data_IF_850248085892
#
_entry.id   IF_850248085892
#
_cell.length_a   1.000
_cell.length_b   1.000
_cell.length_c   1.000
_cell.angle_alpha   90.00
_cell.angle_beta   90.00
_cell.angle_gamma   90.00
#
_symmetry.space_group_name_H-M   'P 1'
#
loop_
_entity.id
_entity.type
_entity.pdbx_description
1 polymer ?
#
# COMPACT_ATOMS: atom_id res chain seq x y z
N UNK A 1 31.53 -0.25 -15.60
CA UNK A 1 29.69 0.18 -16.42
C UNK A 1 29.22 -0.11 -15.34
N UNK A 2 28.46 1.82 -14.61
CA UNK A 2 27.47 0.96 -13.46
C UNK A 2 26.65 0.97 -13.88
N UNK A 3 25.48 0.01 -13.26
CA UNK A 3 24.56 -0.86 -13.33
C UNK A 3 23.79 0.37 -12.14
N UNK A 4 23.38 1.37 -12.58
CA UNK A 4 22.06 2.39 -11.67
C UNK A 4 20.71 1.30 -11.40
N UNK A 5 20.67 0.82 -10.52
CA UNK A 5 19.53 -0.01 -9.86
C UNK A 5 18.77 0.97 -9.15
N UNK A 6 17.22 1.37 -10.60
CA UNK A 6 16.70 2.36 -9.88
C UNK A 6 15.46 2.41 -9.03
N UNK A 7 15.66 3.34 -8.24
CA UNK A 7 14.66 4.03 -7.13
C UNK A 7 13.25 3.83 -7.38
N UNK A 8 12.80 3.20 -5.87
CA UNK A 8 11.25 2.84 -5.85
C UNK A 8 10.41 4.25 -5.80
N UNK A 9 9.44 4.19 -6.54
CA UNK A 9 8.25 5.55 -7.40
C UNK A 9 7.07 5.48 -6.63
N UNK A 10 6.37 5.86 -5.46
CA UNK A 10 5.08 6.21 -4.94
C UNK A 10 4.47 7.39 -5.79
N UNK A 11 3.55 7.61 -6.31
CA UNK A 11 2.61 8.55 -6.65
C UNK A 11 1.62 9.05 -6.10
N UNK A 12 1.61 10.54 -4.64
CA UNK A 12 0.80 10.15 -4.30
C UNK A 12 0.55 11.92 -3.54
N UNK A 13 -0.44 12.37 -4.39
CA UNK A 13 -0.61 13.75 -4.42
C UNK A 13 -0.76 14.20 -2.76
N UNK A 14 0.05 14.98 -2.18
CA UNK A 14 -0.17 15.46 -0.97
C UNK A 14 -0.73 16.84 -0.81
N UNK A 15 -1.85 17.04 -1.27
CA UNK A 15 -2.35 18.36 -0.61
C UNK A 15 -3.16 18.70 0.64
N UNK A 16 -1.94 18.64 1.19
CA UNK A 16 -2.67 19.39 2.96
C UNK A 16 -2.37 20.71 2.47
N UNK A 17 -4.03 20.88 2.19
CA UNK A 17 -4.60 22.25 2.24
C UNK A 17 -5.34 21.80 3.86
N UNK A 18 -5.08 22.47 4.58
CA UNK A 18 -6.22 22.42 5.66
C UNK A 18 -6.70 23.61 5.78
N UNK A 19 -8.29 23.10 4.94
CA UNK A 19 -9.16 24.37 5.04
C UNK A 19 -10.58 23.36 5.62
N UNK A 20 -11.11 23.94 6.45
CA UNK A 20 -12.15 23.50 7.36
C UNK A 20 -13.83 23.47 6.38
N UNK A 21 -14.08 22.39 6.90
CA UNK A 21 -15.82 21.69 6.81
C UNK A 21 -16.30 21.93 5.10
N UNK A 22 -17.07 20.97 5.06
CA UNK A 22 -18.01 20.31 4.42
C UNK A 22 -18.33 19.15 4.47
N UNK A 23 -20.02 18.65 5.01
CA UNK A 23 -19.89 17.27 5.07
C UNK A 23 -20.44 16.49 3.63
N UNK A 24 -20.33 15.23 3.62
CA UNK A 24 -20.22 14.26 2.35
C UNK A 24 -20.98 13.24 2.69
N UNK A 25 -21.58 13.14 1.92
CA UNK A 25 -22.86 11.66 1.92
C UNK A 25 -22.10 10.34 2.10
N UNK A 26 -22.93 9.48 2.15
CA UNK A 26 -21.87 8.05 3.06
C UNK A 26 -21.33 7.43 1.76
N UNK A 27 -20.42 7.44 1.49
CA UNK A 27 -19.43 6.65 0.49
C UNK A 27 -18.65 5.79 1.26
N UNK A 28 -18.92 4.43 0.84
CA UNK A 28 -17.93 3.73 1.51
C UNK A 28 -16.69 4.12 2.78
N UNK A 29 -16.88 4.28 4.18
CA UNK A 29 -16.05 5.32 4.58
C UNK A 29 -14.66 4.13 4.89
N UNK A 30 -13.95 4.24 3.90
CA UNK A 30 -12.27 4.23 4.00
C UNK A 30 -11.83 4.38 5.18
N UNK A 31 -11.57 3.64 6.35
CA UNK A 31 -10.96 3.82 7.96
C UNK A 31 -9.86 4.79 8.25
N UNK A 32 -10.36 5.71 8.51
CA UNK A 32 -9.11 7.11 8.61
C UNK A 32 -8.04 6.99 9.11
N UNK A 33 -7.13 5.73 9.19
CA UNK A 33 -5.95 4.93 9.13
C UNK A 33 -5.35 5.13 7.59
N UNK A 34 -5.85 4.81 6.61
CA UNK A 34 -6.23 4.07 5.36
C UNK A 34 -6.35 5.71 4.14
N UNK A 35 -5.04 5.41 3.78
CA UNK A 35 -4.48 6.45 2.67
C UNK A 35 -4.62 5.76 1.30
N UNK A 36 -5.38 6.55 0.27
CA UNK A 36 -5.23 6.02 -0.85
C UNK A 36 -4.04 6.50 -1.58
N UNK A 37 -3.55 5.32 -2.43
CA UNK A 37 -2.32 5.33 -3.23
C UNK A 37 -2.70 5.24 -4.66
N UNK A 38 -1.83 5.61 -5.69
CA UNK A 38 -2.20 5.06 -6.98
C UNK A 38 -1.09 4.06 -7.47
N UNK A 39 0.29 4.01 -7.01
CA UNK A 39 0.70 3.37 -7.72
C UNK A 39 1.71 2.61 -6.71
N UNK A 40 1.62 1.03 -6.96
CA UNK A 40 2.54 0.17 -5.78
C UNK A 40 4.01 -0.35 -6.73
N UNK A 41 4.98 -0.08 -6.61
CA UNK A 41 6.21 -0.69 -6.84
C UNK A 41 7.24 -1.30 -5.78
N UNK A 42 7.36 -2.56 -6.35
CA UNK A 42 7.87 -3.38 -5.75
C UNK A 42 8.96 -4.38 -6.56
N UNK A 43 10.40 -3.59 -6.78
CA UNK A 43 10.98 -4.21 -7.90
C UNK A 43 10.44 -3.97 -9.31
N UNK A 44 10.72 -5.23 -9.96
CA UNK A 44 9.85 -4.60 -11.27
C UNK A 44 8.17 -4.99 -11.32
N UNK A 45 7.69 -5.37 -9.92
CA UNK A 45 6.46 -5.28 -10.04
C UNK A 45 5.81 -4.11 -9.97
N UNK A 46 5.11 -4.01 -10.89
CA UNK A 46 3.92 -2.34 -10.67
C UNK A 46 2.75 -2.96 -10.90
N UNK A 47 1.97 -2.44 -9.74
CA UNK A 47 0.43 -2.02 -9.59
C UNK A 47 0.54 -0.37 -9.58
N UNK A 48 -0.90 -0.40 -10.55
CA UNK A 48 -1.50 0.97 -10.90
C UNK A 48 -3.16 1.20 -10.45
N UNK A 49 -3.36 2.03 -10.06
CA UNK A 49 -4.61 2.21 -9.34
C UNK A 49 -5.85 2.64 -10.41
N UNK A 50 -6.53 1.93 -11.00
CA UNK A 50 -7.19 2.55 -12.39
C UNK A 50 -8.50 3.27 -12.30
N UNK A 51 -9.29 3.07 -10.77
CA UNK A 51 -9.73 3.72 -10.48
C UNK A 51 -10.22 3.80 -8.69
N UNK A 52 -10.48 5.44 -8.35
CA UNK A 52 -10.19 5.71 -7.19
C UNK A 52 -10.07 4.79 -6.04
N UNK A 53 -9.43 4.49 -5.23
CA UNK A 53 -9.58 3.90 -3.45
C UNK A 53 -9.72 2.01 -4.14
N UNK A 54 -8.86 1.83 -5.12
CA UNK A 54 -8.16 0.58 -5.62
C UNK A 54 -6.96 -0.38 -5.35
N UNK A 55 -6.29 0.84 -4.31
CA UNK A 55 -5.18 0.74 -3.98
C UNK A 55 -5.29 1.62 -2.41
N UNK A 56 -5.08 0.95 -1.20
CA UNK A 56 -4.96 2.02 0.08
C UNK A 56 -3.38 1.56 0.67
N UNK A 57 -3.41 2.47 1.79
CA UNK A 57 -2.18 2.53 2.46
C UNK A 57 -2.17 2.61 3.72
N UNK A 58 -2.37 1.72 5.01
CA UNK A 58 -2.60 1.57 6.24
C UNK A 58 -1.52 1.83 7.21
N UNK A 59 -1.32 2.75 8.23
CA UNK A 59 -0.13 2.81 9.15
C UNK A 59 -0.60 2.50 10.43
N UNK A 60 -0.33 1.65 10.79
CA UNK A 60 -1.04 1.07 12.39
C UNK A 60 0.06 0.63 13.41
N UNK A 61 -0.31 2.06 13.97
CA UNK A 61 0.91 2.38 14.86
C UNK A 61 0.95 1.43 16.29
N UNK A 62 -0.21 0.80 16.88
CA UNK A 62 -0.35 0.46 17.94
C UNK A 62 -0.18 -1.53 17.43
N UNK A 63 -0.05 -1.68 16.46
CA UNK A 63 -0.06 -3.39 15.65
C UNK A 63 1.39 -3.31 14.99
N UNK A 64 2.28 -2.20 15.12
CA UNK A 64 3.90 -1.99 15.03
C UNK A 64 3.57 -2.31 13.12
N UNK A 65 2.98 -2.17 12.46
CA UNK A 65 2.79 -2.48 11.09
C UNK A 65 2.44 -1.40 10.00
N UNK A 66 2.77 -1.75 8.84
CA UNK A 66 2.31 -0.96 7.39
C UNK A 66 2.02 -2.05 6.86
N UNK A 67 0.68 -1.45 6.33
CA UNK A 67 -0.39 -2.52 5.14
C UNK A 67 -1.13 -1.85 3.72
N UNK A 68 -0.76 -2.55 2.65
CA UNK A 68 -1.33 -2.35 1.55
C UNK A 68 -2.67 -3.14 0.89
N UNK A 69 -3.58 -2.21 1.10
CA UNK A 69 -4.96 -3.36 0.32
C UNK A 69 -5.02 -2.82 -0.98
N UNK A 70 -4.73 -4.37 -1.52
CA UNK A 70 -5.19 -3.83 -3.33
C UNK A 70 -7.12 -4.77 -3.49
N UNK A 71 -7.47 -3.65 -4.04
CA UNK A 71 -8.75 -4.29 -4.27
C UNK A 71 -9.00 -4.43 -5.81
N UNK A 72 -9.75 -5.56 -6.13
CA UNK A 72 -10.40 -5.76 -7.92
C UNK A 72 -11.61 -4.41 -8.35
N UNK A 73 -11.83 -4.80 -9.36
CA UNK A 73 -12.82 -3.46 -10.18
C UNK A 73 -14.32 -3.44 -9.71
N UNK A 74 -14.19 -4.48 -8.85
CA UNK A 74 -15.23 -4.78 -7.65
C UNK A 74 -15.95 -4.43 -6.82
N UNK A 75 -14.47 -3.49 -6.31
CA UNK A 75 -14.27 -2.88 -4.96
C UNK A 75 -14.21 -3.99 -4.01
N UNK A 76 -13.40 -4.85 -4.20
CA UNK A 76 -13.78 -6.46 -3.35
C UNK A 76 -12.41 -6.60 -3.26
N UNK A 77 -11.43 -6.08 -1.77
CA UNK A 77 -10.01 -6.98 -1.28
C UNK A 77 -10.01 -8.02 -1.84
N UNK A 78 -9.07 -7.63 -2.55
CA UNK A 78 -8.36 -9.21 -3.34
C UNK A 78 -6.75 -9.46 -2.75
N UNK A 79 -6.36 -8.64 -2.48
CA UNK A 79 -4.63 -8.66 -2.05
C UNK A 79 -4.20 -8.17 -0.55
N UNK A 80 -3.07 -8.41 0.54
CA UNK A 80 -2.67 -7.62 1.21
C UNK A 80 -1.18 -7.73 1.43
N UNK A 81 -0.60 -6.94 1.25
CA UNK A 81 1.36 -6.87 2.18
C UNK A 81 0.97 -6.08 3.36
N UNK A 82 1.58 -7.51 4.20
CA UNK A 82 1.83 -6.53 5.64
C UNK A 82 3.45 -6.45 5.70
N UNK A 83 3.73 -5.38 6.37
CA UNK A 83 5.25 -5.17 7.04
C UNK A 83 5.46 -4.60 8.30
N UNK A 84 6.07 -5.84 9.27
CA UNK A 84 6.59 -5.92 10.10
C UNK A 84 7.32 -4.39 10.48
N UNK A 85 7.24 -3.05 11.58
CA UNK A 85 8.14 -2.03 11.49
C UNK A 85 9.70 -2.13 11.79
N UNK A 86 9.65 -3.63 12.52
CA UNK A 86 11.00 -3.92 12.97
C UNK A 86 11.97 -4.46 11.46
N UNK A 87 11.10 -4.84 10.72
CA UNK A 87 11.81 -5.41 9.13
C UNK A 87 11.94 -4.06 8.17
N UNK A 88 11.73 -3.15 8.69
CA UNK A 88 12.00 -1.27 7.90
C UNK A 88 13.27 -1.46 8.21
N UNK A 89 14.15 -1.20 7.48
CA UNK A 89 15.64 -0.82 7.56
C UNK A 89 15.95 0.84 7.36
N UNK A 90 15.00 1.35 7.00
CA UNK A 90 14.59 2.82 5.95
C UNK A 90 13.29 3.11 5.56
N UNK A 91 13.56 4.34 5.52
CA UNK A 91 12.04 5.17 5.24
C UNK A 91 12.45 6.79 4.65
N UNK A 92 12.16 6.91 3.57
CA UNK A 92 12.30 8.31 2.63
C UNK A 92 11.25 9.02 1.71
N UNK A 93 10.84 9.79 1.59
CA UNK A 93 10.22 10.69 0.65
C UNK A 93 10.55 11.36 -0.51
N UNK A 94 10.16 11.66 -1.36
CA UNK A 94 10.32 12.38 -2.83
C UNK A 94 8.91 13.10 -3.08
N UNK A 95 9.15 14.49 -2.54
CA UNK A 95 7.95 15.53 -2.92
C UNK A 95 8.28 16.57 -4.36
N UNK A 96 7.85 16.83 -4.67
CA UNK A 96 7.61 17.56 -6.06
C UNK A 96 6.43 18.20 -6.27
N UNK A 97 6.87 19.94 -6.76
CA UNK A 97 5.84 20.61 -6.74
C UNK A 97 4.54 20.06 -7.77
N UNK A 98 3.42 20.36 -7.24
CA UNK A 98 2.20 19.53 -8.50
C UNK A 98 2.20 18.49 -8.52
N UNK A 99 3.31 17.33 -7.94
CA UNK A 99 3.05 15.75 -8.18
C UNK A 99 3.02 15.20 -7.39
N UNK A 100 2.32 13.61 -7.68
CA UNK A 100 2.16 13.20 -6.29
C UNK A 100 3.75 12.57 -5.93
N UNK A 101 3.88 12.63 -4.46
CA UNK A 101 5.12 12.22 -3.93
C UNK A 101 4.73 10.79 -3.46
N UNK A 102 6.47 10.49 -3.82
CA UNK A 102 6.69 9.10 -3.67
C UNK A 102 7.35 8.96 -1.85
N UNK A 103 6.41 7.82 -1.02
CA UNK A 103 6.67 6.89 -0.04
C UNK A 103 7.87 5.94 -0.64
N UNK A 104 8.79 5.45 0.26
CA UNK A 104 10.22 4.54 -0.20
C UNK A 104 10.54 3.94 1.14
N UNK A 105 10.38 3.12 1.32
CA UNK A 105 10.09 1.95 2.35
C UNK A 105 11.84 0.83 1.79
N UNK A 106 12.54 0.80 2.70
CA UNK A 106 13.33 -0.29 2.62
C UNK A 106 13.45 -1.71 3.84
N UNK A 107 13.24 -2.83 3.19
CA UNK A 107 13.21 -3.80 4.08
C UNK A 107 14.40 -4.77 4.06
N UNK A 108 14.42 -5.22 5.41
CA UNK A 108 15.59 -6.04 5.92
C UNK A 108 15.26 -7.34 5.80
N UNK A 109 14.03 -7.73 5.77
CA UNK A 109 13.47 -9.24 5.93
C UNK A 109 12.08 -8.71 4.45
N UNK A 110 11.39 -10.27 3.77
CA UNK A 110 10.45 -10.05 2.78
C UNK A 110 8.83 -9.86 3.26
N UNK A 111 7.67 -9.16 2.83
CA UNK A 111 6.86 -8.97 3.50
C UNK A 111 5.77 -9.84 3.55
N UNK A 112 5.01 -9.68 3.90
CA UNK A 112 3.71 -10.92 4.63
C UNK A 112 2.46 -10.44 3.47
N UNK A 113 2.38 -11.72 2.66
CA UNK A 113 1.25 -11.60 1.61
C UNK A 113 0.02 -12.36 2.67
N UNK A 114 -1.36 -12.03 2.41
CA UNK A 114 -2.52 -12.05 2.19
C UNK A 114 -3.48 -11.99 1.26
N UNK A 115 -4.40 -13.00 1.10
CA UNK A 115 -5.52 -12.72 -0.20
C UNK A 115 -6.98 -12.75 1.18
N UNK A 116 -7.84 -12.01 0.23
CA UNK A 116 -8.92 -11.80 0.98
C UNK A 116 -9.50 -13.62 0.76
N UNK A 117 -10.67 -13.73 1.61
CA UNK A 117 -11.72 -14.98 1.62
C UNK A 117 -12.83 -14.42 1.65
N UNK A 118 -14.16 -14.61 0.76
CA UNK A 118 -15.00 -14.21 0.81
C UNK A 118 -15.65 -14.56 1.97
N UNK A 119 -15.94 -13.34 2.61
CA UNK A 119 -16.88 -13.71 3.97
C UNK A 119 -18.24 -14.69 3.73
N UNK A 120 -18.54 -15.72 4.94
CA UNK A 120 -19.52 -16.38 4.91
C UNK A 120 -20.88 -15.03 5.14
N UNK A 121 -21.67 -15.27 4.84
CA UNK A 121 -22.65 -14.29 5.30
C UNK A 121 -23.11 -13.65 7.31
N UNK A 122 -22.37 -12.54 7.12
CA UNK A 122 -22.40 -12.14 8.34
C UNK A 122 -21.01 -12.49 9.11
N UNK A 123 -19.91 -12.72 8.50
CA UNK A 123 -18.65 -12.57 9.43
C UNK A 123 -17.71 -11.19 8.43
N UNK A 124 -16.73 -11.05 10.02
CA UNK A 124 -15.80 -9.59 9.16
C UNK A 124 -15.14 -10.25 7.75
N UNK A 125 -14.42 -9.80 7.27
CA UNK A 125 -13.48 -10.16 6.51
C UNK A 125 -12.05 -11.06 6.79
N UNK A 126 -11.90 -12.27 5.93
CA UNK A 126 -11.12 -12.94 7.10
C UNK A 126 -9.95 -13.06 6.29
N UNK A 127 -8.53 -12.65 6.29
CA UNK A 127 -7.36 -12.47 6.01
C UNK A 127 -6.48 -14.35 5.81
N UNK A 128 -6.16 -14.54 4.71
CA UNK A 128 -5.56 -15.57 4.41
C UNK A 128 -3.96 -15.70 4.08
N UNK A 129 -3.29 -16.36 4.77
CA UNK A 129 -1.61 -16.48 4.84
C UNK A 129 -1.44 -16.41 2.87
N UNK A 130 -0.49 -15.86 2.06
CA UNK A 130 -1.02 -16.16 0.65
C UNK A 130 0.43 -16.57 0.22
N UNK A 131 1.17 -16.99 -0.58
CA UNK A 131 1.93 -16.74 -1.70
C UNK A 131 2.46 -15.60 -2.08
N UNK A 132 3.29 -15.01 -2.37
CA UNK A 132 3.77 -14.15 -3.25
C UNK A 132 3.60 -13.49 -4.42
N UNK A 133 2.58 -12.74 -4.98
CA UNK A 133 1.90 -12.72 -6.44
C UNK A 133 2.79 -11.40 -7.01
N UNK A 134 4.40 -10.76 -6.37
CA UNK A 134 4.71 -10.17 -6.66
C UNK A 134 5.14 -10.65 -7.91
N UNK A 135 5.86 -11.79 -8.34
CA UNK A 135 6.00 -12.85 -9.22
C UNK A 135 7.66 -12.95 -8.35
N UNK A 136 8.25 -12.78 -7.31
CA UNK A 136 9.75 -13.38 -6.58
C UNK A 136 10.09 -11.62 -6.04
N UNK A 137 9.35 -10.45 -7.23
CA UNK A 137 9.86 -9.34 -6.36
C UNK A 137 9.93 -9.03 -5.09
N UNK A 138 8.99 -9.19 -4.37
CA UNK A 138 8.92 -8.90 -2.64
C UNK A 138 9.75 -9.51 -2.06
N UNK A 139 10.36 -10.85 -2.64
CA UNK A 139 11.65 -11.96 -1.91
C UNK A 139 12.63 -11.36 -1.74
N UNK A 140 12.79 -10.50 -2.99
CA UNK A 140 14.79 -9.88 -2.86
C UNK A 140 14.72 -8.54 -2.15
N UNK A 141 15.44 -9.13 -0.70
CA UNK A 141 15.71 -8.00 0.46
C UNK A 141 17.10 -7.90 0.05
N UNK A 142 17.61 -6.56 0.42
CA UNK A 142 19.00 -6.08 0.76
C UNK A 142 19.70 -6.29 1.86
N UNK A 143 20.49 -7.33 1.87
CA UNK A 143 21.30 -7.80 2.44
C UNK A 143 22.41 -6.90 3.04
#
# INVERSE_FOLDING_TARGET
MLQESTIMSIRDTMNASCQGTKEREPTNIVPSDLFPATVLRIGEYIFVAREKDTLVVGFHYAKKKLAWEIFDKDNRIKYKIEVLWQDISGMGTIVHENMPGILKIELTKPPIFFHHIDPQPRSHPQWEPSKDFTRGQALKCRV
#
